data_IF_685547605373
#
_entry.id   IF_685547605373
#
_cell.length_a   1.000
_cell.length_b   1.000
_cell.length_c   1.000
_cell.angle_alpha   90.00
_cell.angle_beta   90.00
_cell.angle_gamma   90.00
#
_symmetry.space_group_name_H-M   'P 1'
#
loop_
_entity.id
_entity.type
_entity.pdbx_description
1 polymer ?
#
# COMPACT_ATOMS: atom_id res chain seq x y z
N UNK A 1 -14.26 -26.63 -8.66
CA UNK A 1 -13.80 -25.76 -8.57
C UNK A 1 -13.83 -24.62 -7.98
N UNK A 2 -13.41 -24.65 -6.73
CA UNK A 2 -13.66 -23.52 -5.35
C UNK A 2 -12.73 -22.36 -5.96
N UNK A 3 -13.38 -21.34 -6.52
CA UNK A 3 -12.86 -20.08 -6.80
C UNK A 3 -12.80 -19.24 -5.96
N UNK A 4 -12.22 -18.34 -5.78
CA UNK A 4 -12.41 -17.19 -4.22
C UNK A 4 -12.86 -16.38 -5.01
N UNK A 5 -13.91 -15.56 -4.68
CA UNK A 5 -14.76 -14.59 -4.84
C UNK A 5 -13.76 -13.13 -5.16
N UNK A 6 -14.39 -12.09 -5.92
CA UNK A 6 -13.06 -11.04 -6.20
C UNK A 6 -12.93 -10.41 -5.03
N UNK A 7 -14.23 -9.51 -4.20
CA UNK A 7 -14.04 -9.14 -2.78
C UNK A 7 -13.85 -9.92 -2.02
N UNK A 8 -13.44 -11.23 -1.77
CA UNK A 8 -12.93 -11.72 -0.59
C UNK A 8 -11.30 -11.59 -1.10
N UNK A 9 -10.58 -11.69 -2.25
CA UNK A 9 -9.55 -11.29 -2.45
C UNK A 9 -9.36 -10.58 -2.12
N UNK A 10 -10.18 -9.05 -2.35
CA UNK A 10 -9.86 -7.43 -2.10
C UNK A 10 -9.91 -7.50 -1.10
N UNK A 11 -10.58 -8.07 -0.08
CA UNK A 11 -10.94 -7.98 1.35
C UNK A 11 -9.68 -8.57 1.86
N UNK A 12 -9.23 -9.45 2.12
CA UNK A 12 -8.22 -10.36 2.29
C UNK A 12 -6.57 -9.34 2.15
N UNK A 13 -6.37 -9.02 0.71
CA UNK A 13 -5.49 -8.21 0.36
C UNK A 13 -5.44 -6.69 1.43
N UNK A 14 -6.81 -6.23 1.71
CA UNK A 14 -7.22 -4.75 2.48
C UNK A 14 -6.57 -5.31 4.00
N UNK A 15 -6.77 -6.07 4.47
CA UNK A 15 -6.70 -6.97 5.87
C UNK A 15 -5.61 -7.24 5.79
N UNK A 16 -4.52 -7.62 4.89
CA UNK A 16 -3.51 -7.55 4.95
C UNK A 16 -2.42 -6.52 4.70
N UNK A 17 -2.43 -5.38 4.04
CA UNK A 17 -1.91 -4.09 4.01
C UNK A 17 -2.09 -3.52 5.46
N UNK A 18 -3.51 -3.45 6.16
CA UNK A 18 -3.67 -3.27 7.57
C UNK A 18 -2.91 -3.44 8.57
N UNK A 19 -2.52 -5.22 8.32
CA UNK A 19 -1.60 -6.00 9.34
C UNK A 19 -0.25 -4.99 9.37
N UNK A 20 0.15 -4.39 7.87
CA UNK A 20 1.35 -4.37 7.89
C UNK A 20 1.54 -2.73 7.80
N UNK A 21 0.34 -2.28 8.10
CA UNK A 21 0.25 -0.29 8.75
C UNK A 21 0.05 -0.58 10.23
N UNK A 22 0.03 -1.49 10.00
CA UNK A 22 -0.21 -1.23 11.81
C UNK A 22 0.73 -1.14 12.99
N UNK A 23 0.77 0.05 13.51
CA UNK A 23 1.27 0.84 15.03
C UNK A 23 1.29 -0.18 15.88
N UNK A 24 0.17 -0.88 16.62
CA UNK A 24 -0.31 -1.27 17.55
C UNK A 24 0.27 -3.27 17.16
N UNK A 25 0.70 -3.65 17.65
CA UNK A 25 0.90 -5.66 17.29
C UNK A 25 -0.10 -6.34 17.49
N UNK A 26 -1.60 -5.92 18.32
CA UNK A 26 -2.67 -6.70 18.91
C UNK A 26 -3.57 -6.34 17.07
N UNK A 27 -3.63 -4.95 16.46
CA UNK A 27 -4.29 -4.51 15.88
C UNK A 27 -3.50 -5.58 14.37
N UNK A 28 -2.61 -5.07 14.43
CA UNK A 28 -2.05 -6.31 13.39
C UNK A 28 -2.18 -7.88 12.81
N UNK A 29 -1.95 -8.49 14.66
CA UNK A 29 -2.67 -9.69 14.61
C UNK A 29 -4.04 -9.98 14.78
N UNK A 30 -5.08 -8.81 14.83
CA UNK A 30 -6.63 -9.50 14.63
C UNK A 30 -6.88 -9.30 12.89
N UNK A 31 -5.88 -8.25 12.66
CA UNK A 31 -5.91 -8.02 11.06
C UNK A 31 -5.80 -9.76 10.09
N UNK A 32 -4.87 -9.75 10.57
CA UNK A 32 -4.27 -11.33 10.07
C UNK A 32 -5.44 -12.14 10.44
N UNK A 33 -5.72 -12.41 11.69
CA UNK A 33 -6.55 -13.52 11.92
C UNK A 33 -8.13 -13.28 11.15
N UNK A 34 -8.33 -12.02 11.02
CA UNK A 34 -9.21 -12.16 10.03
C UNK A 34 -9.60 -12.45 8.59
N UNK A 35 -8.19 -11.87 8.30
CA UNK A 35 -7.98 -12.89 7.02
C UNK A 35 -8.16 -14.14 6.38
N UNK A 36 -7.33 -14.47 7.77
CA UNK A 36 -7.00 -15.97 7.92
C UNK A 36 -8.64 -17.04 8.02
N UNK A 37 -9.16 -15.92 9.08
CA UNK A 37 -11.01 -16.80 8.88
C UNK A 37 -11.33 -16.83 7.88
N UNK A 38 -11.51 -15.35 7.21
CA UNK A 38 -11.79 -15.26 5.75
C UNK A 38 -11.82 -16.19 4.86
N UNK A 39 -10.64 -16.40 4.39
CA UNK A 39 -10.23 -17.21 3.48
C UNK A 39 -10.24 -18.72 3.68
N UNK A 40 -10.08 -18.78 4.64
CA UNK A 40 -10.68 -20.54 5.19
C UNK A 40 -11.60 -20.81 4.80
N UNK A 41 -12.73 -19.81 4.87
CA UNK A 41 -14.04 -20.10 4.85
C UNK A 41 -14.50 -20.67 2.82
N UNK A 42 -13.65 -20.99 2.18
CA UNK A 42 -13.07 -20.71 1.03
C UNK A 42 -12.28 -22.02 0.72
N UNK A 43 -11.73 -22.74 2.15
CA UNK A 43 -10.38 -23.55 1.28
C UNK A 43 -9.45 -23.17 1.13
N UNK A 44 -8.95 -21.92 1.77
CA UNK A 44 -7.45 -21.12 0.84
C UNK A 44 -6.51 -20.72 2.29
N UNK A 45 -4.98 -21.26 2.47
CA UNK A 45 -4.74 -20.47 2.93
C UNK A 45 -4.20 -18.96 2.91
N UNK A 46 -3.36 -17.97 3.62
CA UNK A 46 -2.39 -17.05 3.56
C UNK A 46 -1.51 -16.82 3.99
N UNK A 47 -0.49 -16.60 3.04
CA UNK A 47 0.76 -16.56 3.00
C UNK A 47 1.43 -15.05 2.82
N UNK A 48 2.40 -14.23 3.43
CA UNK A 48 2.57 -12.99 3.01
C UNK A 48 4.23 -13.44 2.78
N UNK A 49 4.61 -13.16 1.24
CA UNK A 49 5.52 -12.89 0.79
C UNK A 49 6.61 -11.53 0.88
N UNK A 50 7.83 -11.67 1.55
CA UNK A 50 8.05 -10.48 2.21
C UNK A 50 9.08 -9.93 1.27
N UNK A 51 9.88 -10.82 0.28
CA UNK A 51 10.90 -10.40 -0.79
C UNK A 51 10.45 -9.08 -1.79
N UNK A 52 8.72 -9.58 -1.97
CA UNK A 52 8.18 -8.64 -2.97
C UNK A 52 6.57 -8.23 -2.36
N UNK A 53 6.77 -8.01 -1.07
CA UNK A 53 5.37 -7.37 -0.43
C UNK A 53 4.29 -7.94 -1.47
N UNK A 54 4.12 -9.18 -1.33
CA UNK A 54 3.03 -10.51 -1.96
C UNK A 54 1.91 -10.73 -1.09
N UNK A 55 1.03 -10.67 -0.96
CA UNK A 55 -0.24 -12.10 -0.80
C UNK A 55 -0.09 -12.90 -1.55
N UNK A 56 0.23 -13.91 -1.00
CA UNK A 56 -0.29 -15.45 -1.69
C UNK A 56 -1.88 -16.19 -1.05
N UNK A 57 -2.65 -16.49 -2.06
CA UNK A 57 -4.00 -17.28 -1.24
C UNK A 57 -3.33 -18.56 -1.88
N UNK A 58 -3.22 -20.01 -1.55
CA UNK A 58 -3.47 -21.24 -1.96
C UNK A 58 -4.59 -22.28 -1.68
N UNK A 59 -4.90 -23.22 -2.34
CA UNK A 59 -5.81 -23.91 -1.74
C UNK A 59 -5.29 -25.03 -0.66
N UNK A 60 -5.96 -24.90 0.61
CA UNK A 60 -5.70 -25.45 1.52
C UNK A 60 -4.98 -26.56 1.52
N UNK A 61 -5.63 -27.76 0.63
CA UNK A 61 -5.03 -29.20 0.22
C UNK A 61 -3.74 -29.24 -0.14
N UNK A 62 -3.00 -28.02 -0.29
CA UNK A 62 -1.59 -27.91 -0.67
C UNK A 62 -0.73 -28.33 0.12
N UNK A 63 -1.46 -28.03 1.56
CA UNK A 63 -0.85 -28.39 3.33
C UNK A 63 -1.07 -29.37 3.88
N UNK A 64 -0.45 -30.01 4.56
CA UNK A 64 -0.65 -30.93 5.40
C UNK A 64 0.10 -30.31 6.75
N UNK A 65 -0.65 -29.93 7.81
CA UNK A 65 -0.19 -28.57 8.77
C UNK A 65 0.33 -27.59 8.09
N UNK A 66 1.95 -27.48 8.47
CA UNK A 66 2.45 -26.40 7.91
C UNK A 66 3.53 -26.77 6.46
N UNK A 67 3.14 -28.17 6.14
CA UNK A 67 4.48 -28.86 5.38
C UNK A 67 3.32 -28.85 3.85
N UNK A 68 4.01 -28.04 2.62
CA UNK A 68 3.55 -28.34 1.80
C UNK A 68 3.67 -29.43 0.93
N UNK A 69 2.56 -29.99 0.31
CA UNK A 69 2.56 -31.64 -0.29
C UNK A 69 2.55 -30.99 -1.74
N UNK A 70 3.96 -31.02 -2.44
CA UNK A 70 4.05 -30.75 -3.81
C UNK A 70 3.15 -32.08 -4.96
N UNK A 71 2.92 -32.94 -4.32
CA UNK A 71 2.03 -33.99 -4.94
C UNK A 71 0.55 -33.72 -4.99
N UNK A 72 0.14 -32.53 -4.37
CA UNK A 72 -1.28 -31.85 -4.30
C UNK A 72 -1.01 -30.90 -5.34
N UNK A 73 -0.15 -30.09 -5.79
CA UNK A 73 0.26 -29.14 -6.34
C UNK A 73 0.11 -29.47 -7.94
N UNK A 74 -1.06 -29.55 -8.32
CA UNK A 74 -1.61 -29.75 -10.06
C UNK A 74 -1.59 -29.20 -11.10
N UNK A 75 -1.76 -27.98 -10.03
CA UNK A 75 -2.32 -26.63 -10.85
C UNK A 75 -1.98 -25.46 -10.36
N UNK A 76 -0.71 -24.72 -10.51
CA UNK A 76 -0.33 -23.58 -10.20
C UNK A 76 -0.69 -22.72 -10.67
N UNK A 77 -1.70 -22.21 -11.39
CA UNK A 77 -2.90 -21.07 -11.32
C UNK A 77 -4.02 -20.95 -10.78
N UNK A 78 -4.09 -22.28 -9.85
CA UNK A 78 -5.23 -22.10 -8.61
C UNK A 78 -5.15 -20.80 -7.40
N UNK A 79 -3.14 -20.78 -7.41
CA UNK A 79 -2.86 -19.60 -6.57
C UNK A 79 -3.25 -17.93 -7.05
N UNK A 80 -3.86 -17.22 -6.38
CA UNK A 80 -4.07 -16.10 -6.67
C UNK A 80 -2.92 -15.18 -5.77
N UNK A 81 -2.02 -14.41 -6.29
CA UNK A 81 -0.83 -13.52 -5.85
C UNK A 81 -1.70 -12.24 -6.26
N UNK A 82 -1.39 -10.86 -5.18
CA UNK A 82 -1.65 -10.01 -4.90
C UNK A 82 -0.84 -9.04 -4.48
N UNK A 83 -0.12 -7.93 -5.42
CA UNK A 83 0.75 -7.15 -4.80
C UNK A 83 0.15 -6.60 -3.48
N UNK A 84 0.90 -6.11 -2.30
CA UNK A 84 0.92 -5.60 -1.41
C UNK A 84 0.96 -4.13 -1.23
N UNK A 85 2.17 -3.75 -2.14
CA UNK A 85 2.77 -2.80 -2.48
C UNK A 85 2.60 -2.47 -3.57
N UNK A 86 3.01 -1.08 -4.39
CA UNK A 86 3.27 -0.79 -6.18
C UNK A 86 1.61 -0.61 -6.37
N UNK A 87 1.94 -0.26 -7.77
CA UNK A 87 0.49 0.33 -8.72
C UNK A 87 -0.67 -0.95 -8.50
N UNK A 88 -1.92 -0.90 -7.75
CA UNK A 88 -2.85 -1.43 -8.15
C UNK A 88 -3.11 -1.76 -9.39
N UNK A 89 -4.94 -2.04 -9.52
CA UNK A 89 -5.26 -1.77 -10.63
C UNK A 89 -5.18 -0.50 -11.43
N UNK A 90 -5.42 -0.35 -13.09
CA UNK A 90 -5.19 1.04 -13.47
C UNK A 90 -5.89 1.99 -13.22
N UNK A 91 -7.52 1.85 -12.71
CA UNK A 91 -8.52 2.61 -12.73
C UNK A 91 -8.06 3.48 -11.34
N UNK A 92 -7.46 2.26 -10.10
CA UNK A 92 -7.34 2.48 -8.83
C UNK A 92 -6.44 4.23 -8.59
N UNK A 93 -5.42 3.40 -9.93
CA UNK A 93 -4.21 4.66 -9.99
C UNK A 93 -4.62 6.21 -10.66
N UNK A 94 -5.56 6.09 -11.38
CA UNK A 94 -5.90 6.97 -12.07
C UNK A 94 -6.94 8.31 -11.24
N UNK A 95 -7.50 7.54 -9.88
CA UNK A 95 -8.12 8.18 -9.49
C UNK A 95 -7.33 8.36 -8.26
N UNK A 96 -6.56 7.50 -7.39
CA UNK A 96 -5.05 8.31 -6.79
C UNK A 96 -4.41 9.23 -7.12
N UNK A 97 -3.85 9.40 -8.30
CA UNK A 97 -3.47 9.93 -9.09
C UNK A 97 -4.09 11.68 -9.01
N UNK A 98 -4.99 11.46 -9.09
CA UNK A 98 -5.99 12.75 -9.62
C UNK A 98 -6.29 13.74 -7.74
N UNK A 99 -6.76 12.51 -7.13
CA UNK A 99 -6.90 12.54 -5.74
C UNK A 99 -5.54 13.54 -5.19
N UNK A 100 -4.06 12.85 -5.47
CA UNK A 100 -3.29 13.17 -5.04
C UNK A 100 -3.03 14.67 -5.40
N UNK A 101 -2.80 14.86 -6.78
CA UNK A 101 -2.70 16.11 -7.60
C UNK A 101 -2.99 17.46 -6.99
N UNK A 102 -4.72 16.91 -6.79
CA UNK A 102 -5.41 18.22 -6.38
C UNK A 102 -4.96 18.59 -5.00
N UNK A 103 -4.63 17.72 -4.06
CA UNK A 103 -3.82 17.98 -2.64
C UNK A 103 -2.87 18.87 -2.51
N UNK A 104 -1.68 18.36 -3.53
CA UNK A 104 -0.57 19.41 -4.19
C UNK A 104 -1.14 20.46 -4.32
N UNK A 105 -2.33 20.98 -5.25
CA UNK A 105 -2.43 22.07 -5.94
C UNK A 105 -3.51 22.59 -4.69
N UNK A 106 -3.71 22.47 -3.75
CA UNK A 106 -4.38 23.07 -2.73
C UNK A 106 -3.23 23.14 -1.77
N UNK A 107 -2.26 22.55 -1.29
CA UNK A 107 -1.42 22.73 -0.63
C UNK A 107 -0.56 24.09 -1.40
N UNK A 108 -0.24 23.96 -2.44
CA UNK A 108 0.57 25.24 -3.35
C UNK A 108 -0.24 26.84 -3.35
N UNK A 109 -1.93 26.37 -2.99
CA UNK A 109 -2.49 27.73 -3.27
C UNK A 109 -3.33 28.04 -1.68
N UNK A 110 -2.94 27.38 -0.60
CA UNK A 110 -2.59 27.78 0.75
C UNK A 110 -1.79 27.59 1.31
N UNK A 111 -0.68 27.49 1.00
CA UNK A 111 0.77 27.51 1.93
C UNK A 111 1.69 27.67 0.83
N UNK A 112 1.83 28.87 0.00
CA UNK A 112 2.16 28.63 -0.91
C UNK A 112 3.20 27.56 -2.04
N UNK A 113 4.29 28.13 -3.16
CA UNK A 113 4.72 27.30 -3.79
C UNK A 113 5.58 26.44 -3.67
N UNK A 114 6.51 27.27 -2.26
CA UNK A 114 7.72 25.77 -2.49
C UNK A 114 6.68 24.76 -1.10
N UNK A 115 5.82 24.61 -0.53
CA UNK A 115 5.21 23.64 0.12
C UNK A 115 4.24 22.93 -1.21
N UNK A 116 3.88 23.59 -1.97
CA UNK A 116 3.11 23.03 -3.13
C UNK A 116 4.29 22.33 -3.81
N UNK A 117 5.65 22.71 -4.09
CA UNK A 117 6.17 22.09 -5.13
C UNK A 117 6.62 20.14 -4.26
N UNK A 118 7.29 20.74 -3.15
CA UNK A 118 7.52 19.49 -2.04
C UNK A 118 6.39 18.73 -2.25
N UNK A 119 4.76 19.40 -2.04
CA UNK A 119 3.49 18.26 -1.90
C UNK A 119 3.97 17.72 -3.12
N UNK A 120 4.13 18.43 -4.70
CA UNK A 120 3.62 17.03 -5.81
C UNK A 120 4.95 16.50 -5.74
N UNK A 121 6.23 16.82 -5.53
CA UNK A 121 6.84 15.46 -5.31
C UNK A 121 6.37 13.97 -4.30
N UNK A 122 5.92 14.75 -3.78
CA UNK A 122 5.41 13.28 -2.47
C UNK A 122 4.22 12.84 -2.76
N UNK A 123 3.21 13.88 -3.94
CA UNK A 123 1.98 13.38 -4.53
C UNK A 123 2.86 11.92 -5.65
N UNK A 124 3.86 12.16 -6.20
CA UNK A 124 4.11 11.47 -7.27
C UNK A 124 4.84 10.15 -6.76
N UNK A 125 5.75 10.43 -5.60
CA UNK A 125 5.98 9.49 -4.86
C UNK A 125 4.60 8.27 -4.56
N UNK A 126 3.97 8.64 -4.03
CA UNK A 126 2.43 8.19 -3.50
C UNK A 126 1.93 7.26 -4.25
N UNK A 127 1.56 8.31 -5.32
CA UNK A 127 0.89 7.54 -6.51
C UNK A 127 2.00 6.77 -7.05
N UNK A 128 2.78 6.86 -7.63
CA UNK A 128 3.69 5.82 -8.64
C UNK A 128 4.11 4.92 -8.28
N UNK A 129 4.54 5.13 -6.56
CA UNK A 129 5.49 4.16 -6.30
C UNK A 129 4.74 2.95 -5.20
N UNK A 130 3.30 3.61 -4.41
CA UNK A 130 2.66 3.08 -3.69
C UNK A 130 1.26 2.83 -4.52
N UNK A 131 0.67 3.72 -5.16
CA UNK A 131 -0.56 4.02 -5.58
C UNK A 131 -1.87 4.14 -4.46
N UNK A 132 -1.28 5.01 -3.37
CA UNK A 132 -1.66 4.85 -2.52
C UNK A 132 -2.35 6.53 -1.94
N UNK A 133 -3.00 6.76 -1.80
CA UNK A 133 -3.63 8.43 -1.40
C UNK A 133 -2.47 9.03 -0.69
N UNK A 134 -1.98 10.22 -0.52
CA UNK A 134 -0.91 10.81 0.37
C UNK A 134 -1.56 10.47 1.98
N UNK A 135 -2.71 10.64 2.10
CA UNK A 135 -2.91 10.73 3.59
C UNK A 135 -2.82 9.52 4.13
N UNK A 136 -2.68 8.64 3.30
CA UNK A 136 -2.57 6.85 4.28
C UNK A 136 -0.96 6.94 4.09
N UNK A 137 0.08 8.05 3.93
CA UNK A 137 1.43 7.90 4.09
C UNK A 137 1.93 7.34 5.54
N UNK A 138 2.67 6.38 5.79
CA UNK A 138 3.45 6.07 6.86
C UNK A 138 4.62 6.52 7.20
N UNK A 139 4.90 6.59 8.25
CA UNK A 139 6.07 6.88 8.81
C UNK A 139 7.59 6.64 8.09
N UNK A 140 7.63 5.13 8.07
CA UNK A 140 8.67 4.53 6.95
C UNK A 140 8.56 4.90 5.26
N UNK A 141 7.44 5.09 4.75
CA UNK A 141 7.15 5.62 3.48
C UNK A 141 7.30 7.22 3.11
N UNK A 142 7.32 8.03 4.70
CA UNK A 142 7.56 9.16 4.07
C UNK A 142 9.06 8.96 4.71
N UNK A 143 9.87 8.83 5.55
CA UNK A 143 11.30 8.19 5.53
C UNK A 143 12.02 7.94 4.42
N UNK A 144 11.41 6.74 3.68
CA UNK A 144 12.00 6.82 2.33
C UNK A 144 11.75 7.85 1.61
N UNK A 145 10.82 8.61 1.40
CA UNK A 145 10.91 9.49 0.51
C UNK A 145 11.80 10.72 0.66
N UNK A 146 11.78 10.90 2.02
CA UNK A 146 13.10 11.98 2.22
C UNK A 146 14.22 11.42 2.07
N UNK A 147 14.77 10.02 1.99
CA UNK A 147 16.08 10.06 2.40
C UNK A 147 16.15 8.92 1.08
N UNK A 148 15.63 8.56 -0.21
CA UNK A 148 16.06 7.54 -0.68
C UNK A 148 15.04 8.82 -2.08
N UNK A 149 14.28 8.68 -2.15
CA UNK A 149 12.95 9.37 -3.46
C UNK A 149 13.68 11.12 -4.06
N UNK A 150 12.91 11.78 -2.73
CA UNK A 150 13.42 13.09 -2.70
C UNK A 150 14.73 13.44 -3.65
N UNK A 151 15.29 13.18 -2.73
CA UNK A 151 17.01 13.81 -3.29
C UNK A 151 17.24 13.24 -4.77
N UNK A 152 16.45 12.16 -4.95
CA UNK A 152 16.84 11.39 -6.24
C UNK A 152 16.14 12.05 -7.66
N UNK A 153 14.78 12.07 -7.33
CA UNK A 153 13.90 12.82 -8.38
C UNK A 153 13.48 14.10 -8.44
N UNK A 154 13.07 14.76 -7.13
CA UNK A 154 12.66 16.13 -7.02
C UNK A 154 13.68 16.82 -7.25
N UNK A 155 14.63 16.87 -7.50
CA UNK A 155 16.04 18.07 -7.22
C UNK A 155 15.67 19.21 -6.81
N UNK A 156 15.54 19.13 -5.23
CA UNK A 156 14.88 20.33 -4.34
C UNK A 156 15.95 21.42 -4.35
N UNK A 157 15.38 23.02 -4.34
CA UNK A 157 16.51 23.99 -4.18
C UNK A 157 16.64 23.92 -2.38
N UNK A 158 17.29 24.81 -2.26
CA UNK A 158 17.93 24.92 -0.65
C UNK A 158 16.34 25.15 0.20
N UNK A 159 15.76 26.17 -0.29
CA UNK A 159 14.22 26.46 0.71
C UNK A 159 13.46 25.51 0.57
N UNK A 160 13.08 25.02 -0.59
CA UNK A 160 12.44 23.41 -0.65
C UNK A 160 12.94 22.13 0.75
N UNK A 161 14.36 22.02 0.64
CA UNK A 161 14.87 21.42 1.25
C UNK A 161 14.37 21.36 2.58
N UNK A 162 14.97 22.99 3.08
CA UNK A 162 14.73 23.36 4.07
C UNK A 162 13.12 22.93 5.28
N UNK A 163 12.32 22.82 4.35
CA UNK A 163 10.68 22.86 4.60
C UNK A 163 10.12 21.81 4.49
N UNK A 164 11.25 20.59 3.51
CA UNK A 164 10.53 19.58 3.15
C UNK A 164 9.52 18.86 4.27
N UNK A 165 10.07 18.33 5.41
CA UNK A 165 9.35 18.07 6.32
C UNK A 165 7.98 18.48 6.91
N UNK A 166 7.88 19.68 7.14
CA UNK A 166 7.00 20.69 7.36
C UNK A 166 5.60 21.05 6.03
N UNK A 167 6.15 20.30 4.94
CA UNK A 167 5.49 20.36 3.92
C UNK A 167 5.03 19.34 4.00
N UNK A 168 5.45 18.16 3.77
CA UNK A 168 4.42 16.60 4.29
C UNK A 168 3.79 16.66 5.59
N UNK A 169 3.66 17.63 6.63
CA UNK A 169 2.52 17.58 7.48
C UNK A 169 1.68 18.18 6.92
N UNK A 170 1.82 19.61 6.39
CA UNK A 170 0.69 20.26 5.92
C UNK A 170 0.23 19.57 4.83
N UNK A 171 1.01 18.85 3.87
CA UNK A 171 0.11 18.07 2.43
C UNK A 171 -1.03 16.66 3.95
N UNK A 172 -0.45 15.87 4.49
CA UNK A 172 -1.13 14.81 4.87
C UNK A 172 -2.43 15.57 5.34
N UNK A 173 -1.88 16.86 6.07
CA UNK A 173 -3.30 18.17 6.95
C UNK A 173 -4.13 18.30 5.63
N UNK A 174 -4.03 18.51 4.38
CA UNK A 174 -4.61 19.19 3.75
C UNK A 174 -5.71 18.49 2.90
N UNK A 175 -4.61 16.82 2.95
CA UNK A 175 -5.69 15.70 2.52
C UNK A 175 -6.50 15.37 3.72
N UNK A 176 -6.27 15.08 4.46
CA UNK A 176 -7.88 14.76 5.40
C UNK A 176 -8.43 15.78 5.54
N UNK A 177 -8.40 16.94 5.22
CA UNK A 177 -9.82 18.12 5.27
C UNK A 177 -10.31 18.64 3.99
N UNK A 178 -10.03 17.25 3.32
CA UNK A 178 -10.61 17.54 1.44
C UNK A 178 -11.72 16.56 1.50
#
# INVERSE_FOLDING_TARGET
MTEVPDDIVTEATRLTRNARDAVDPAEARAARERRDDLVAAHDFVAREREEDATLVLYPEEWLEGETVRIECIDDTDRAIERPLEGPGNEADWESVEAHNRAVAERVAEVHGSTHGENAAAFADFMGNHYARPIETATASMREEFLTEYYPRNAWPSKEQRAVVEKSLDLTVRTARES
#
